data_IF_153749230288
#
_entry.id   IF_153749230288
#
_cell.length_a   1.000
_cell.length_b   1.000
_cell.length_c   1.000
_cell.angle_alpha   90.00
_cell.angle_beta   90.00
_cell.angle_gamma   90.00
#
_symmetry.space_group_name_H-M   'P 1'
#
loop_
_entity.id
_entity.type
_entity.pdbx_description
1 polymer ?
#
# COMPACT_ATOMS: atom_id res chain seq x y z
N UNK A 1 25.63 15.18 22.13
CA UNK A 1 24.83 13.55 21.16
C UNK A 1 25.92 13.26 20.61
N UNK A 2 26.85 11.96 21.08
CA UNK A 2 27.19 11.02 20.33
C UNK A 2 27.24 10.27 19.09
N UNK A 3 27.19 10.29 18.05
CA UNK A 3 26.64 9.89 17.16
C UNK A 3 27.45 8.35 16.94
N UNK A 4 26.41 7.64 16.73
CA UNK A 4 26.13 6.02 16.71
C UNK A 4 27.12 5.87 15.26
N UNK A 5 28.31 6.40 14.62
CA UNK A 5 28.84 6.05 13.24
C UNK A 5 29.96 5.22 13.84
N UNK A 6 30.77 5.60 14.67
CA UNK A 6 32.10 4.57 14.93
C UNK A 6 32.17 3.11 15.31
N UNK A 7 30.87 2.08 14.90
CA UNK A 7 30.88 1.02 15.29
C UNK A 7 30.33 -0.26 14.22
N UNK A 8 29.79 0.79 13.28
CA UNK A 8 29.37 -0.20 11.76
C UNK A 8 27.67 -0.90 12.39
N UNK A 9 27.15 -0.50 13.37
CA UNK A 9 26.55 -1.68 13.92
C UNK A 9 25.08 -1.59 13.51
N UNK A 10 24.46 -2.30 13.35
CA UNK A 10 23.06 -2.57 12.33
C UNK A 10 22.14 -2.46 13.42
N UNK A 11 21.18 -1.70 13.39
CA UNK A 11 19.86 -1.35 14.79
C UNK A 11 18.53 -1.62 13.86
N UNK A 12 17.52 -2.05 14.22
CA UNK A 12 16.02 -1.78 14.05
C UNK A 12 15.92 -0.54 14.42
N UNK A 13 15.13 0.01 13.21
CA UNK A 13 14.08 1.34 13.67
C UNK A 13 12.98 1.02 13.80
N UNK A 14 12.45 0.18 13.36
CA UNK A 14 11.14 0.10 12.97
C UNK A 14 10.59 -1.47 12.31
N UNK A 15 9.47 -2.08 13.27
CA UNK A 15 9.40 -3.42 12.80
C UNK A 15 9.48 -4.34 14.08
N UNK A 16 8.57 -5.29 14.06
CA UNK A 16 8.99 -6.60 15.42
C UNK A 16 9.21 -7.63 15.01
N UNK A 17 9.09 -7.89 13.17
CA UNK A 17 9.63 -9.11 12.41
C UNK A 17 7.81 -9.53 12.24
N UNK A 18 6.88 -9.26 12.88
CA UNK A 18 5.86 -9.90 11.91
C UNK A 18 5.03 -9.19 10.90
N UNK A 19 4.66 -9.48 9.73
CA UNK A 19 3.56 -8.73 8.72
C UNK A 19 2.61 -8.31 9.65
N UNK A 20 1.88 -7.46 9.60
CA UNK A 20 0.35 -6.85 9.96
C UNK A 20 0.81 -5.10 9.78
N UNK A 21 -0.44 -5.08 10.01
CA UNK A 21 -0.63 -3.55 10.11
C UNK A 21 -0.93 -2.52 11.87
N UNK A 22 0.19 -2.43 12.30
CA UNK A 22 -0.11 -2.51 14.04
C UNK A 22 1.04 -0.99 14.60
N UNK A 23 0.40 -0.17 15.46
CA UNK A 23 1.42 0.37 16.44
C UNK A 23 1.76 1.97 15.47
N UNK A 24 0.54 2.50 15.06
CA UNK A 24 0.27 4.01 14.80
C UNK A 24 0.29 4.95 16.38
N UNK A 25 0.78 6.01 16.30
CA UNK A 25 1.10 6.46 17.38
C UNK A 25 1.61 6.15 18.41
N UNK A 26 2.45 4.84 18.33
CA UNK A 26 2.93 3.94 19.73
C UNK A 26 4.88 4.10 19.11
N UNK A 27 5.43 3.59 19.44
CA UNK A 27 6.62 3.02 19.22
C UNK A 27 6.92 2.29 18.21
N UNK A 28 8.31 2.99 17.32
CA UNK A 28 8.40 2.44 15.78
C UNK A 28 8.80 1.13 16.13
N UNK A 29 9.41 0.07 16.81
CA UNK A 29 10.20 -0.97 17.36
C UNK A 29 9.02 -1.98 17.77
N UNK A 30 7.60 -1.42 17.90
CA UNK A 30 6.65 -2.43 18.27
C UNK A 30 5.54 -2.27 17.29
N UNK A 31 5.61 -1.28 16.06
CA UNK A 31 4.91 -1.96 14.98
C UNK A 31 4.98 -2.76 14.27
N UNK A 32 4.07 -3.29 13.59
CA UNK A 32 3.94 -4.29 12.60
C UNK A 32 4.17 -3.56 11.09
N UNK A 33 4.63 -3.94 10.22
CA UNK A 33 5.23 -3.98 8.87
C UNK A 33 4.99 -4.65 7.33
N UNK A 34 4.34 -4.57 7.00
CA UNK A 34 3.83 -5.63 5.79
C UNK A 34 4.73 -5.41 4.35
N UNK A 35 5.87 -6.16 4.02
CA UNK A 35 6.83 -6.00 2.69
C UNK A 35 7.09 -4.39 2.65
N UNK A 36 7.96 -3.89 3.98
CA UNK A 36 8.31 -2.20 3.61
C UNK A 36 9.60 -2.28 2.42
N UNK A 37 9.65 -1.76 1.10
CA UNK A 37 10.24 -2.09 0.32
C UNK A 37 11.56 -0.99 -0.19
N UNK A 38 10.40 0.58 0.30
CA UNK A 38 10.94 1.73 0.15
C UNK A 38 11.06 2.43 1.42
N UNK A 39 12.67 3.30 1.27
CA UNK A 39 12.43 4.02 2.69
C UNK A 39 13.07 5.17 1.81
N UNK A 40 12.72 6.47 3.03
CA UNK A 40 13.36 8.24 2.29
C UNK A 40 13.20 8.55 3.80
N UNK A 41 14.48 9.63 3.59
CA UNK A 41 14.31 10.48 5.09
C UNK A 41 14.55 12.18 4.84
N UNK A 42 13.88 12.92 5.46
CA UNK A 42 13.75 14.23 5.64
C UNK A 42 14.97 14.54 6.25
N UNK A 43 14.88 16.35 5.70
CA UNK A 43 15.78 17.11 6.14
C UNK A 43 15.64 16.73 7.82
N UNK A 44 14.89 16.76 8.16
CA UNK A 44 14.56 16.36 9.93
C UNK A 44 15.33 15.49 10.48
N UNK A 45 15.06 14.37 9.70
CA UNK A 45 15.78 12.64 9.89
C UNK A 45 14.28 11.97 10.06
N UNK A 46 13.59 12.10 9.56
CA UNK A 46 12.18 11.27 9.94
C UNK A 46 12.32 10.93 9.00
N UNK A 47 11.77 9.21 9.25
CA UNK A 47 12.33 8.15 8.28
C UNK A 47 10.67 7.67 7.68
N UNK A 48 10.73 7.82 6.09
CA UNK A 48 9.15 7.16 5.57
C UNK A 48 9.80 6.03 5.02
N UNK A 49 8.36 5.00 5.22
CA UNK A 49 8.58 3.64 4.86
C UNK A 49 7.41 3.83 3.91
N UNK A 50 7.75 2.89 2.67
CA UNK A 50 7.11 2.49 1.65
C UNK A 50 6.03 0.39 2.01
N UNK A 51 5.33 0.85 3.32
CA UNK A 51 4.26 -0.34 3.89
C UNK A 51 3.48 -1.08 2.44
N UNK A 52 4.24 -1.89 1.86
CA UNK A 52 3.63 -1.92 0.33
C UNK A 52 2.59 -2.90 0.65
N UNK A 53 2.41 -4.35 1.38
CA UNK A 53 1.05 -4.54 1.42
C UNK A 53 0.51 -4.35 2.21
N UNK A 54 0.33 -3.40 3.13
CA UNK A 54 -0.28 -2.69 4.14
C UNK A 54 -0.98 -0.84 2.94
N UNK A 55 -0.44 -1.10 2.21
CA UNK A 55 -1.12 -0.18 1.10
C UNK A 55 -0.90 1.37 2.04
N UNK A 56 0.13 1.49 2.34
CA UNK A 56 0.51 2.89 2.65
C UNK A 56 1.72 3.42 3.03
N UNK A 57 2.05 4.69 2.70
CA UNK A 57 3.62 5.44 3.87
C UNK A 57 3.48 5.70 5.32
N UNK A 58 3.95 4.74 5.77
CA UNK A 58 4.74 4.99 7.21
C UNK A 58 5.74 6.58 7.44
N UNK A 59 5.42 6.76 8.27
CA UNK A 59 6.62 8.14 9.03
C UNK A 59 7.01 7.66 10.34
N UNK A 60 8.09 7.33 10.51
CA UNK A 60 8.63 7.49 11.81
C UNK A 60 9.36 8.98 12.45
N UNK A 61 8.80 9.65 13.48
CA UNK A 61 9.50 10.40 13.88
C UNK A 61 10.86 10.56 14.46
N UNK A 62 11.73 11.12 13.91
CA UNK A 62 13.17 11.20 14.47
C UNK A 62 13.18 11.01 16.15
N UNK A 63 12.92 12.41 16.37
CA UNK A 63 13.05 12.71 17.93
C UNK A 63 12.25 11.89 18.97
N UNK A 64 11.20 11.50 18.44
CA UNK A 64 10.19 10.83 19.48
C UNK A 64 10.14 8.94 19.31
N UNK A 65 10.94 8.73 17.97
CA UNK A 65 10.80 7.22 17.73
C UNK A 65 8.90 6.41 17.48
N UNK A 66 8.20 7.82 17.51
CA UNK A 66 6.42 7.24 17.07
C UNK A 66 6.24 6.99 15.49
N UNK A 67 5.72 6.28 15.21
CA UNK A 67 5.37 5.63 13.89
C UNK A 67 3.86 5.73 13.85
N UNK A 68 3.63 6.46 12.59
CA UNK A 68 2.14 6.94 11.99
C UNK A 68 2.13 6.95 10.69
N UNK A 69 1.12 6.59 10.06
CA UNK A 69 0.26 6.52 8.50
C UNK A 69 0.28 8.02 8.26
N UNK A 70 1.00 8.29 6.81
CA UNK A 70 0.86 9.73 6.33
C UNK A 70 0.45 9.72 4.57
N UNK A 71 0.13 8.29 4.44
CA UNK A 71 -0.18 8.54 3.45
C UNK A 71 -0.84 7.06 2.85
N UNK A 72 -2.23 7.20 2.27
CA UNK A 72 -3.07 5.80 1.92
C UNK A 72 -3.85 5.51 3.32
N UNK A 73 -4.85 4.73 3.02
CA UNK A 73 -5.87 4.36 3.90
C UNK A 73 -5.70 2.91 4.32
N UNK A 74 -5.08 2.76 5.43
CA UNK A 74 -4.81 1.56 6.21
C UNK A 74 -6.36 0.18 5.66
N UNK A 75 -5.77 -0.98 5.71
CA UNK A 75 -6.59 -1.98 5.51
C UNK A 75 -7.77 -2.22 6.73
N UNK A 76 -8.94 -1.55 6.73
CA UNK A 76 -9.70 -1.46 7.39
C UNK A 76 -9.60 -3.18 8.41
N UNK A 77 -9.50 -2.49 9.72
CA UNK A 77 -8.96 -4.01 10.75
C UNK A 77 -9.03 -5.53 10.18
N UNK A 78 -7.99 -6.37 9.82
CA UNK A 78 -8.00 -7.55 10.32
C UNK A 78 -7.69 -7.91 12.06
N UNK A 79 -8.53 -7.24 12.56
CA UNK A 79 -9.30 -7.78 13.64
C UNK A 79 -10.20 -9.08 13.63
N UNK A 80 -9.46 -10.27 13.95
CA UNK A 80 -10.42 -11.20 14.14
C UNK A 80 -11.48 -11.43 12.89
N UNK A 81 -11.15 -12.32 11.52
CA UNK A 81 -12.19 -12.71 11.00
C UNK A 81 -13.08 -13.68 11.22
N UNK A 82 -14.19 -13.35 12.75
CA UNK A 82 -14.87 -14.34 13.29
C UNK A 82 -15.17 -15.60 12.38
N UNK A 83 -14.98 -16.63 12.88
CA UNK A 83 -14.74 -17.98 12.59
C UNK A 83 -16.72 -18.61 12.57
N UNK A 84 -17.14 -17.80 11.95
CA UNK A 84 -18.74 -17.94 11.64
C UNK A 84 -19.49 -17.16 10.38
N UNK A 85 -19.96 -17.63 9.39
CA UNK A 85 -20.30 -17.31 8.21
C UNK A 85 -20.61 -18.61 8.04
N UNK A 86 -21.87 -19.17 8.48
CA UNK A 86 -22.96 -19.93 7.95
C UNK A 86 -23.60 -19.19 7.17
N UNK A 87 -23.05 -18.37 5.85
CA UNK A 87 -24.00 -18.64 4.18
C UNK A 87 -23.49 -19.80 3.40
N UNK A 88 -24.61 -20.85 3.79
CA UNK A 88 -24.44 -21.99 2.46
C UNK A 88 -25.05 -21.21 1.43
N UNK A 89 -24.30 -20.68 0.45
CA UNK A 89 -24.54 -21.29 -1.02
C UNK A 89 -24.02 -22.37 -1.51
N UNK A 90 -24.35 -23.22 -1.63
CA UNK A 90 -24.16 -24.54 -2.35
C UNK A 90 -24.27 -24.19 -4.56
N UNK A 91 -22.79 -23.64 -4.75
CA UNK A 91 -22.25 -23.88 -5.91
C UNK A 91 -21.09 -24.94 -5.59
N UNK A 92 -21.96 -25.75 -6.49
CA UNK A 92 -20.96 -26.72 -6.90
C UNK A 92 -19.80 -26.98 -7.11
N UNK A 93 -18.62 -27.50 -6.51
CA UNK A 93 -17.23 -27.88 -7.10
C UNK A 93 -17.03 -28.01 -8.16
N UNK A 94 -17.30 -26.73 -9.43
CA UNK A 94 -17.09 -26.81 -10.45
C UNK A 94 -15.66 -25.95 -10.69
N UNK A 95 -14.74 -26.89 -10.82
CA UNK A 95 -13.53 -26.82 -11.19
C UNK A 95 -13.31 -25.50 -12.34
N UNK A 96 -13.52 -24.15 -12.30
CA UNK A 96 -13.13 -23.49 -13.46
C UNK A 96 -11.89 -23.64 -14.69
N UNK A 97 -11.22 -24.54 -14.34
CA UNK A 97 -10.70 -25.08 -15.39
C UNK A 97 -11.14 -26.38 -15.96
N UNK A 98 -12.52 -27.11 -15.47
CA UNK A 98 -12.98 -28.32 -16.22
C UNK A 98 -13.72 -27.71 -17.70
N UNK A 99 -13.63 -28.24 -19.08
CA UNK A 99 -13.60 -28.10 -19.87
C UNK A 99 -15.14 -29.07 -20.19
N UNK A 100 -16.37 -28.09 -19.52
CA UNK A 100 -17.95 -28.50 -19.47
C UNK A 100 -18.27 -27.16 -20.89
N UNK A 101 -18.37 -27.39 -21.56
CA UNK A 101 -18.96 -26.81 -22.64
C UNK A 101 -20.30 -26.44 -22.61
N UNK A 102 -21.12 -25.45 -22.16
CA UNK A 102 -21.80 -24.68 -22.97
C UNK A 102 -22.75 -23.31 -22.30
N UNK A 103 -22.99 -22.48 -23.28
CA UNK A 103 -23.84 -21.26 -23.59
C UNK A 103 -22.87 -19.77 -22.67
N UNK A 104 -21.73 -19.20 -22.82
CA UNK A 104 -22.58 -17.75 -23.83
C UNK A 104 -22.46 -17.35 -22.56
N UNK A 105 -21.44 -17.37 -21.97
CA UNK A 105 -20.68 -15.51 -21.09
C UNK A 105 -18.93 -15.51 -21.41
N UNK A 106 -18.81 -15.00 -22.04
CA UNK A 106 -17.08 -14.76 -21.97
C UNK A 106 -16.56 -13.80 -20.71
N UNK A 107 -16.89 -14.10 -19.70
CA UNK A 107 -16.38 -13.60 -18.63
C UNK A 107 -14.83 -13.45 -19.03
N UNK A 108 -14.00 -12.17 -18.92
CA UNK A 108 -13.12 -11.89 -19.41
C UNK A 108 -12.57 -12.00 -17.84
N UNK A 109 -11.70 -12.99 -17.52
CA UNK A 109 -10.71 -12.85 -16.19
C UNK A 109 -9.33 -12.06 -16.07
N UNK A 110 -9.16 -10.89 -16.55
CA UNK A 110 -7.73 -10.01 -16.14
C UNK A 110 -7.39 -10.97 -15.47
N UNK A 111 -6.31 -11.49 -15.51
CA UNK A 111 -5.71 -12.54 -14.12
C UNK A 111 -4.28 -11.16 -14.03
N UNK A 112 -4.74 -10.51 -12.79
CA UNK A 112 -3.61 -10.06 -12.41
C UNK A 112 -2.70 -10.40 -11.11
N UNK A 113 -1.53 -10.69 -11.61
CA UNK A 113 -0.51 -11.01 -10.30
C UNK A 113 -0.33 -9.80 -9.50
N UNK A 114 -0.75 -9.73 -8.27
CA UNK A 114 0.40 -8.58 -7.86
C UNK A 114 1.52 -9.28 -7.71
N UNK A 115 2.59 -8.13 -7.13
CA UNK A 115 4.18 -8.78 -6.77
C UNK A 115 4.43 -9.56 -5.71
N UNK A 116 3.30 -9.88 -4.72
CA UNK A 116 3.31 -10.79 -3.82
C UNK A 116 3.02 -12.19 -4.37
N UNK A 117 2.86 -12.03 -5.65
CA UNK A 117 1.94 -13.71 -6.10
C UNK A 117 0.58 -14.15 -5.76
N UNK A 118 0.33 -13.19 -4.99
CA UNK A 118 -1.37 -13.72 -5.40
C UNK A 118 -2.14 -13.22 -6.63
N UNK A 119 -2.80 -14.25 -7.20
CA UNK A 119 -3.50 -13.85 -8.22
C UNK A 119 -5.38 -13.40 -7.87
N UNK A 120 -5.44 -12.37 -7.96
CA UNK A 120 -6.35 -11.44 -8.16
C UNK A 120 -7.14 -11.74 -9.41
N UNK A 121 -8.75 -12.76 -9.46
CA UNK A 121 -9.48 -12.45 -10.40
C UNK A 121 -10.85 -11.20 -10.62
N UNK A 122 -11.08 -10.40 -11.45
CA UNK A 122 -11.91 -9.43 -11.53
C UNK A 122 -12.35 -10.13 -12.41
N UNK A 123 -14.06 -10.02 -12.40
CA UNK A 123 -15.20 -10.44 -13.05
C UNK A 123 -15.46 -8.66 -13.93
N UNK A 124 -15.25 -8.58 -15.34
CA UNK A 124 -15.81 -7.54 -15.96
C UNK A 124 -17.56 -7.35 -16.36
N UNK A 125 -17.55 -6.83 -15.05
CA UNK A 125 -18.97 -6.07 -15.72
C UNK A 125 -18.46 -4.69 -15.92
N UNK A 126 -19.44 -4.11 -16.92
CA UNK A 126 -18.99 -2.70 -18.11
C UNK A 126 -18.86 -1.46 -16.66
N UNK A 127 -17.73 -1.04 -16.17
CA UNK A 127 -17.35 0.42 -15.32
C UNK A 127 -15.79 0.03 -15.55
N UNK A 128 -15.13 1.38 -15.80
CA UNK A 128 -14.05 1.97 -15.87
C UNK A 128 -13.70 1.81 -14.29
N UNK A 129 -13.14 0.42 -13.41
CA UNK A 129 -12.83 0.23 -12.13
C UNK A 129 -11.71 1.90 -11.65
N UNK A 130 -12.40 2.90 -11.12
CA UNK A 130 -11.52 4.05 -10.87
C UNK A 130 -10.48 3.12 -9.60
N UNK A 131 -9.89 2.50 -9.73
CA UNK A 131 -8.97 1.83 -9.07
C UNK A 131 -7.60 2.47 -8.60
N UNK A 132 -7.61 3.90 -8.37
CA UNK A 132 -7.24 4.83 -7.03
C UNK A 132 -8.24 6.07 -6.74
N UNK A 133 -8.14 6.15 -5.82
CA UNK A 133 -8.77 7.61 -5.31
C UNK A 133 -8.17 8.60 -4.18
N UNK A 134 -9.17 9.57 -4.08
CA UNK A 134 -8.58 10.50 -2.86
C UNK A 134 -7.37 12.09 -3.97
N UNK A 135 -6.98 11.83 -5.37
CA UNK A 135 -6.78 13.08 -5.79
C UNK A 135 -7.67 14.31 -5.27
N UNK A 136 -6.59 15.06 -5.09
CA UNK A 136 -7.22 16.45 -4.35
C UNK A 136 -7.51 16.91 -3.11
N UNK A 137 -7.88 15.27 -2.75
CA UNK A 137 -8.00 15.42 -1.15
C UNK A 137 -6.75 15.18 -0.18
N UNK A 138 -7.24 14.57 1.21
CA UNK A 138 -6.09 14.81 2.14
C UNK A 138 -5.29 13.45 1.93
N UNK A 139 -4.25 12.88 1.92
CA UNK A 139 -3.09 12.22 1.74
C UNK A 139 -3.52 10.83 2.61
N UNK A 140 -3.41 10.91 3.90
CA UNK A 140 -4.41 9.72 4.61
C UNK A 140 -5.47 9.04 4.49
N UNK A 141 -6.50 10.01 3.15
CA UNK A 141 -7.79 9.02 2.85
C UNK A 141 -7.18 8.43 1.34
N UNK A 142 -6.48 8.68 1.04
CA UNK A 142 -6.10 8.21 -0.33
C UNK A 142 -5.63 6.50 -0.68
N UNK A 143 -6.66 5.99 -1.76
CA UNK A 143 -6.64 4.89 -1.97
C UNK A 143 -5.00 4.71 -2.70
N UNK A 144 -3.94 3.77 -1.63
CA UNK A 144 -2.90 3.37 -2.77
C UNK A 144 -2.86 2.12 -3.04
N UNK A 145 -1.84 1.76 -3.95
CA UNK A 145 -1.93 -0.04 -4.33
C UNK A 145 -0.63 -0.04 -4.87
N UNK A 146 -0.35 -1.14 -3.12
CA UNK A 146 1.03 -1.49 -3.47
C UNK A 146 2.45 -0.52 -4.11
N UNK A 147 2.32 0.65 -2.65
CA UNK A 147 3.28 2.01 -3.07
C UNK A 147 4.93 1.44 -2.62
N UNK A 148 5.61 1.26 -3.58
CA UNK A 148 7.11 0.21 -3.51
C UNK A 148 8.16 1.51 -2.95
N UNK A 149 7.96 2.38 -3.56
CA UNK A 149 8.96 3.60 -3.42
C UNK A 149 8.46 5.03 -3.15
N UNK A 150 9.10 5.89 -2.23
CA UNK A 150 8.97 7.12 -1.60
C UNK A 150 9.94 8.01 -1.81
N UNK A 151 10.11 9.26 -1.86
CA UNK A 151 10.73 10.04 -1.67
C UNK A 151 10.37 11.39 -1.00
N UNK A 152 11.03 12.44 -0.40
CA UNK A 152 10.69 13.74 -0.12
C UNK A 152 11.46 14.74 -0.35
N UNK A 153 11.43 15.77 -1.40
CA UNK A 153 12.23 16.69 -1.39
C UNK A 153 12.61 17.54 -0.13
N UNK A 154 13.14 19.01 -0.68
CA UNK A 154 13.88 19.87 1.02
C UNK A 154 12.38 20.49 1.37
N UNK A 155 11.50 20.92 1.11
CA UNK A 155 10.33 21.53 1.17
C UNK A 155 9.37 20.65 2.24
N UNK A 156 9.39 18.91 1.99
CA UNK A 156 9.00 18.10 2.40
C UNK A 156 7.69 17.27 1.58
N UNK A 157 7.80 17.73 0.34
CA UNK A 157 6.73 17.30 -0.31
C UNK A 157 7.20 15.41 -0.62
N UNK A 158 6.00 14.51 -0.58
CA UNK A 158 5.96 13.60 -0.78
C UNK A 158 5.98 13.04 -2.17
N UNK A 159 6.73 12.22 -2.79
CA UNK A 159 6.58 11.56 -4.16
C UNK A 159 6.63 10.08 -3.51
N UNK A 160 5.43 9.42 -4.19
CA UNK A 160 5.29 8.00 -4.15
C UNK A 160 5.14 7.20 -5.35
N UNK A 161 6.09 6.47 -5.52
CA UNK A 161 5.24 5.30 -6.41
C UNK A 161 4.46 4.15 -6.38
N UNK A 162 2.90 4.65 -6.73
CA UNK A 162 1.79 3.99 -6.42
C UNK A 162 1.74 2.88 -7.64
N UNK A 163 2.46 1.45 -7.43
CA UNK A 163 3.22 1.11 -8.79
C UNK A 163 1.66 0.09 -9.30
N UNK A 164 0.88 -0.28 -8.10
CA UNK A 164 -0.10 -1.37 -8.92
C UNK A 164 -1.59 -0.16 -9.69
N UNK A 165 -1.26 1.02 -8.90
CA UNK A 165 -1.80 1.99 -9.61
C UNK A 165 -1.33 3.15 -10.82
N UNK A 166 -0.38 2.34 -11.23
CA UNK A 166 0.56 2.72 -12.14
C UNK A 166 0.96 4.36 -12.41
N UNK A 167 0.90 4.89 -11.05
CA UNK A 167 0.76 6.27 -10.54
C UNK A 167 2.27 6.68 -10.37
N UNK A 168 2.62 8.19 -10.05
CA UNK A 168 3.31 8.87 -8.90
C UNK A 168 2.48 9.69 -8.86
N UNK A 169 2.41 9.84 -7.16
CA UNK A 169 1.84 10.57 -6.55
C UNK A 169 2.34 11.48 -5.60
N UNK A 170 1.75 13.16 -5.91
CA UNK A 170 2.82 13.70 -4.78
C UNK A 170 1.82 14.23 -3.74
N UNK A 171 2.47 14.35 -2.57
CA UNK A 171 1.67 14.76 -1.44
C UNK A 171 2.77 16.04 -0.74
N UNK A 172 1.63 17.32 -1.09
CA UNK A 172 1.47 18.74 -0.77
C UNK A 172 1.89 18.11 0.94
N UNK A 173 3.26 19.41 1.08
CA UNK A 173 3.60 18.71 2.72
C UNK A 173 2.64 19.71 3.82
N UNK A 174 2.37 20.98 3.09
CA UNK A 174 1.44 22.16 3.99
C UNK A 174 -0.02 21.80 3.96
N UNK A 175 -0.27 21.44 3.01
CA UNK A 175 -1.87 21.26 2.66
C UNK A 175 -2.36 19.70 3.16
N UNK A 176 -1.52 18.77 3.30
CA UNK A 176 -1.32 17.33 3.48
C UNK A 176 -2.34 16.94 1.86
N UNK A 177 -2.96 17.67 0.92
CA UNK A 177 -3.22 17.07 -0.25
C UNK A 177 -2.28 16.27 -0.96
N UNK A 178 -3.22 15.38 -1.31
CA UNK A 178 -2.37 14.43 -2.79
C UNK A 178 -2.90 14.51 -3.85
N UNK A 179 -2.06 14.67 -5.00
CA UNK A 179 -2.70 14.44 -6.26
C UNK A 179 -1.61 13.46 -7.24
N UNK A 180 -1.93 13.16 -8.54
CA UNK A 180 -1.53 12.35 -9.20
C UNK A 180 -0.37 13.84 -10.59
N UNK A 181 1.35 12.84 -9.89
CA UNK A 181 2.09 13.75 -10.85
C UNK A 181 1.95 13.15 -12.18
N UNK A 182 2.09 11.59 -12.38
CA UNK A 182 2.75 11.13 -13.79
C UNK A 182 1.53 10.17 -13.35
N UNK A 183 1.56 8.87 -14.67
CA UNK A 183 0.88 7.94 -14.85
C UNK A 183 -1.06 8.44 -14.82
N UNK A 184 -1.75 7.67 -16.07
CA UNK A 184 -2.83 7.09 -15.87
C UNK A 184 -3.77 6.51 -15.13
N UNK A 185 -2.77 5.74 -14.53
CA UNK A 185 -4.07 4.85 -13.62
C UNK A 185 -4.45 3.13 -13.99
N UNK A 186 -3.78 3.51 -16.23
CA UNK A 186 -3.38 2.64 -16.34
C UNK A 186 -2.51 1.54 -16.87
N UNK A 187 -2.58 0.30 -17.41
CA UNK A 187 -1.33 -0.73 -17.29
C UNK A 187 -1.01 -0.64 -18.73
N UNK A 188 -0.20 -0.79 -19.76
CA UNK A 188 0.84 -0.16 -20.89
C UNK A 188 0.95 0.95 -21.25
N UNK A 189 1.61 1.20 -22.38
CA UNK A 189 1.83 2.73 -22.59
C UNK A 189 1.07 2.64 -23.21
N UNK A 190 1.15 4.55 -23.20
CA UNK A 190 -0.07 5.19 -23.86
C UNK A 190 1.10 6.63 -23.91
N UNK A 191 1.13 6.84 -25.03
CA UNK A 191 2.35 8.40 -25.20
C UNK A 191 2.57 8.04 -26.97
#
# INVERSE_FOLDING_TARGET
>A
MAAILSTWMIRTLAGNGEPGFTGDGGPSLYAQLNEPKGVAVDDHGDVYVADSENHVIRKIERTTGIISTVVGMPPEGQGEEDSQRDHVISVADEDPFADSRHESAQQSYVQQSDLSGTVRYVTTGTAPLQRYAGDGGLAVAASLNFPTAVVVDKVGNLYVADTMNHRVRLVNAVTGIITTLAGTGQPRFSG
#
